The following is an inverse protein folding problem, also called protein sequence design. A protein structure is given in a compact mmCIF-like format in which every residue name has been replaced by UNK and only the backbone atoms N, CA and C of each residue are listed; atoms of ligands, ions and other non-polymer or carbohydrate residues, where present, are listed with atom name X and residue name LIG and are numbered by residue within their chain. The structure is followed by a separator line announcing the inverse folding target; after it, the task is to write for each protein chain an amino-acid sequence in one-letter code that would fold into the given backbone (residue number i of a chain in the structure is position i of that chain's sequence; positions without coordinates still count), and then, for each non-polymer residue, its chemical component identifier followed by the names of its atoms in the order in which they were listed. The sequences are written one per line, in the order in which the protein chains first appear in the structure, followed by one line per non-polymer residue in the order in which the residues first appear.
data_IF_849534780284
#
_entry.id   IF_849534780284
#
_cell.length_a   1.000
_cell.length_b   1.000
_cell.length_c   1.000
_cell.angle_alpha   90.00
_cell.angle_beta   90.00
_cell.angle_gamma   90.00
#
_symmetry.space_group_name_H-M   'P 1'
#
loop_
_entity.id
_entity.type
_entity.pdbx_description
1 polymer ?
#
# COMPACT_ATOMS: atom_id res chain seq x y z
N UNK A 1 10.32 -32.65 15.66
CA UNK A 1 9.70 -32.67 16.60
C UNK A 1 8.86 -31.04 15.97
N UNK A 2 7.67 -31.51 16.10
CA UNK A 2 6.49 -30.71 16.27
C UNK A 2 6.55 -29.02 17.22
N UNK A 3 7.23 -27.87 16.63
CA UNK A 3 6.84 -26.41 17.75
C UNK A 3 6.04 -26.44 18.17
N UNK A 4 5.45 -26.09 18.92
CA UNK A 4 3.74 -25.84 19.96
C UNK A 4 4.45 -24.32 21.07
N UNK A 5 3.40 -23.79 20.52
CA UNK A 5 3.25 -22.38 21.16
C UNK A 5 2.08 -22.28 21.81
N UNK A 6 2.16 -21.46 22.84
CA UNK A 6 0.53 -21.57 23.55
C UNK A 6 -0.12 -19.73 23.06
N UNK A 7 -1.29 -19.79 22.39
CA UNK A 7 -1.73 -17.99 22.09
C UNK A 7 -2.87 -18.02 23.50
N UNK A 8 -2.07 -16.55 23.81
CA UNK A 8 -2.45 -15.68 24.96
C UNK A 8 -4.12 -15.56 25.10
N UNK A 9 -4.52 -15.33 23.72
CA UNK A 9 -5.71 -14.81 23.47
C UNK A 9 -6.70 -15.99 23.69
N UNK A 10 -6.53 -16.89 23.44
CA UNK A 10 -7.49 -18.49 23.25
C UNK A 10 -7.35 -19.59 24.09
N UNK A 11 -5.92 -19.24 24.94
CA UNK A 11 -5.02 -19.90 25.54
C UNK A 11 -5.63 -21.77 25.43
N UNK A 12 -4.49 -20.99 23.89
CA UNK A 12 -4.80 -22.70 22.93
C UNK A 12 -3.37 -22.94 22.41
N UNK A 13 -3.08 -24.45 21.83
CA UNK A 13 -1.94 -24.56 21.77
C UNK A 13 -2.08 -24.36 20.14
N UNK A 14 -1.15 -23.65 19.36
CA UNK A 14 -0.40 -23.40 18.42
C UNK A 14 0.60 -24.16 17.61
N UNK A 15 0.37 -25.05 16.71
CA UNK A 15 1.18 -26.17 16.43
C UNK A 15 1.92 -25.35 14.42
N UNK A 16 3.16 -25.31 14.98
CA UNK A 16 4.26 -24.37 13.22
C UNK A 16 3.72 -26.06 12.77
N UNK A 17 3.48 -25.57 11.25
CA UNK A 17 3.35 -26.65 10.22
C UNK A 17 4.56 -26.88 9.01
N UNK A 18 4.43 -25.73 8.25
CA UNK A 18 5.49 -25.18 7.55
C UNK A 18 6.07 -23.85 7.28
N UNK A 19 7.31 -23.62 7.56
CA UNK A 19 8.17 -22.53 7.35
C UNK A 19 7.89 -21.95 5.68
N UNK A 20 7.44 -20.60 5.96
CA UNK A 20 6.60 -19.66 5.00
C UNK A 20 7.96 -18.65 4.57
N UNK A 21 8.64 -18.30 5.43
CA UNK A 21 9.43 -17.02 5.17
C UNK A 21 10.90 -17.37 6.42
N UNK A 22 11.94 -16.74 6.13
CA UNK A 22 13.05 -16.87 7.01
C UNK A 22 13.55 -15.56 6.72
N UNK A 23 13.79 -14.42 7.62
CA UNK A 23 14.58 -13.06 7.68
C UNK A 23 15.53 -12.76 8.76
N UNK A 24 16.12 -11.95 8.78
CA UNK A 24 17.61 -11.66 9.76
C UNK A 24 16.70 -11.50 11.18
N UNK A 25 15.13 -11.12 11.38
CA UNK A 25 14.75 -11.12 12.48
C UNK A 25 13.60 -12.29 13.39
N UNK A 26 13.10 -12.95 12.31
CA UNK A 26 12.24 -13.95 12.56
C UNK A 26 11.81 -14.69 11.49
N UNK A 27 11.07 -16.17 11.97
CA UNK A 27 10.39 -16.86 10.72
C UNK A 27 9.04 -16.53 10.73
N UNK A 28 8.94 -17.03 9.41
CA UNK A 28 6.77 -16.87 9.74
C UNK A 28 6.68 -18.11 9.07
N UNK A 29 5.69 -18.86 10.27
CA UNK A 29 5.10 -20.25 9.53
C UNK A 29 3.59 -20.12 9.38
N UNK A 30 2.78 -21.05 8.33
CA UNK A 30 1.77 -21.58 8.69
C UNK A 30 1.74 -22.68 9.99
N UNK A 31 0.08 -22.45 10.60
CA UNK A 31 -0.06 -22.91 11.63
C UNK A 31 -1.35 -23.92 11.40
N UNK A 32 -1.75 -24.97 12.31
CA UNK A 32 -3.00 -25.63 12.56
C UNK A 32 -4.16 -24.73 13.36
N UNK A 33 -3.87 -23.26 13.32
CA UNK A 33 -5.13 -22.15 13.74
C UNK A 33 -5.31 -21.81 11.99
N UNK A 34 -6.18 -22.36 11.14
CA UNK A 34 -6.54 -22.22 9.44
C UNK A 34 -6.58 -20.75 9.74
N UNK A 35 -6.14 -20.24 8.92
CA UNK A 35 -6.20 -18.83 8.20
C UNK A 35 -5.58 -17.91 9.05
N UNK A 36 -4.82 -18.16 9.88
CA UNK A 36 -3.61 -17.48 10.52
C UNK A 36 -1.79 -18.16 10.51
N UNK A 37 -0.90 -16.99 10.18
CA UNK A 37 0.61 -17.32 10.58
C UNK A 37 0.66 -17.11 11.55
N UNK A 38 2.14 -17.51 12.10
CA UNK A 38 2.86 -17.66 13.22
C UNK A 38 4.37 -16.64 12.88
N UNK A 39 5.03 -15.29 13.40
CA UNK A 39 6.37 -14.70 13.39
C UNK A 39 6.79 -15.09 14.29
N UNK A 40 7.55 -15.68 13.95
CA UNK A 40 8.48 -16.84 15.51
C UNK A 40 9.91 -15.64 15.54
N UNK A 41 9.82 -14.82 16.46
CA UNK A 41 11.15 -14.35 16.53
C UNK A 41 12.47 -15.01 16.96
N UNK A 42 13.67 -14.68 16.26
CA UNK A 42 15.07 -15.19 16.74
C UNK A 42 15.17 -14.85 18.03
N UNK A 43 15.29 -13.43 18.18
CA UNK A 43 15.93 -12.80 19.66
C UNK A 43 14.75 -12.10 20.14
N UNK A 44 13.69 -12.06 20.84
CA UNK A 44 12.47 -11.38 21.10
C UNK A 44 13.35 -10.58 22.41
N UNK A 45 13.57 -9.29 22.84
CA UNK A 45 13.77 -8.49 23.64
C UNK A 45 12.54 -8.24 24.10
N UNK A 46 12.72 -7.75 25.50
CA UNK A 46 11.80 -6.89 26.33
C UNK A 46 10.92 -5.63 25.40
N UNK A 47 11.25 -4.83 25.17
CA UNK A 47 11.01 -3.79 24.18
C UNK A 47 9.90 -3.95 22.74
N UNK A 48 10.67 -5.09 22.27
CA UNK A 48 9.73 -5.82 21.05
C UNK A 48 8.39 -6.54 21.55
N UNK A 49 8.67 -6.90 22.80
CA UNK A 49 7.22 -8.28 23.50
C UNK A 49 6.47 -6.88 23.85
N UNK A 50 6.92 -5.58 24.97
CA UNK A 50 6.01 -4.75 25.22
C UNK A 50 5.20 -3.77 24.16
N UNK A 51 5.56 -3.40 23.22
CA UNK A 51 5.38 -3.06 21.50
C UNK A 51 4.31 -3.75 20.75
N UNK A 52 4.28 -4.87 20.67
CA UNK A 52 3.49 -6.28 20.23
C UNK A 52 2.03 -6.18 21.47
N UNK A 53 2.69 -6.46 22.58
CA UNK A 53 0.89 -6.24 23.50
C UNK A 53 0.44 -4.96 23.42
N UNK A 54 1.40 -3.94 23.53
CA UNK A 54 0.37 -2.49 23.28
C UNK A 54 -0.25 -2.59 21.50
N UNK A 55 0.79 -3.25 20.68
CA UNK A 55 -0.38 -3.35 19.12
C UNK A 55 -1.49 -4.32 19.36
N UNK A 56 -1.53 -5.09 20.11
CA UNK A 56 -2.58 -6.50 20.36
C UNK A 56 -4.15 -6.30 20.92
N UNK A 57 -3.86 -4.65 21.81
CA UNK A 57 -4.48 -3.66 22.65
C UNK A 57 -5.56 -2.89 21.78
N UNK A 58 -4.72 -2.33 21.26
CA UNK A 58 -5.16 -0.95 20.56
C UNK A 58 -4.55 -0.91 19.25
N UNK A 59 -5.74 -2.65 18.69
CA UNK A 59 -5.97 -2.38 17.07
C UNK A 59 -6.24 -1.27 15.84
N UNK A 60 -5.63 -1.07 15.14
CA UNK A 60 -6.85 0.05 14.13
C UNK A 60 -8.06 -0.35 13.58
N UNK A 61 -9.24 0.53 13.16
CA UNK A 61 -9.91 0.07 13.00
C UNK A 61 -10.29 -0.42 11.56
N UNK A 62 -10.42 -0.91 11.26
CA UNK A 62 -9.73 -1.78 9.51
C UNK A 62 -11.26 -0.91 8.52
N UNK A 63 -10.85 -0.21 7.68
CA UNK A 63 -11.43 0.25 6.28
C UNK A 63 -12.59 -0.59 5.53
N UNK A 64 -11.96 -1.70 5.36
CA UNK A 64 -12.47 -2.67 4.42
C UNK A 64 -13.28 -3.73 5.22
N UNK A 65 -13.31 -4.29 6.17
CA UNK A 65 -14.20 -4.84 7.51
C UNK A 65 -15.61 -4.87 6.33
N UNK A 66 -16.30 -4.39 6.52
CA UNK A 66 -17.35 -4.37 5.50
C UNK A 66 -17.59 -5.00 4.09
N UNK A 67 -16.25 -5.30 3.24
CA UNK A 67 -16.13 -5.44 1.99
C UNK A 67 -15.64 -7.33 2.57
N UNK A 68 -15.45 -8.17 3.77
CA UNK A 68 -15.12 -8.93 4.50
C UNK A 68 -13.47 -9.33 3.63
N UNK A 69 -12.47 -7.65 4.04
CA UNK A 69 -11.40 -7.72 3.44
C UNK A 69 -10.33 -7.38 4.76
N UNK A 70 -9.03 -8.01 4.86
CA UNK A 70 -8.28 -7.88 5.37
C UNK A 70 -7.23 -6.92 5.13
N UNK A 71 -7.55 -5.46 5.96
CA UNK A 71 -6.37 -4.38 5.33
C UNK A 71 -5.22 -4.05 6.16
N UNK A 72 -4.40 -5.14 7.09
CA UNK A 72 -3.57 -5.05 7.45
C UNK A 72 -3.16 -6.34 8.21
N UNK A 73 -2.29 -6.87 8.07
CA UNK A 73 -1.64 -8.52 8.97
C UNK A 73 -1.44 -8.04 10.34
N UNK A 74 -2.35 -7.67 11.22
CA UNK A 74 -2.17 -6.75 12.40
C UNK A 74 -2.10 -8.01 13.58
N UNK A 75 -0.80 -7.78 14.66
CA UNK A 75 -0.91 -8.99 15.27
C UNK A 75 -2.10 -9.15 16.15
N UNK A 76 -2.60 -10.56 16.16
CA UNK A 76 -3.60 -10.98 16.89
C UNK A 76 -3.71 -11.61 18.26
N UNK A 77 -2.70 -12.35 18.46
CA UNK A 77 -2.18 -12.80 19.70
C UNK A 77 -0.58 -12.92 20.28
N UNK A 78 -0.56 -12.52 21.20
CA UNK A 78 0.89 -12.74 21.26
C UNK A 78 0.80 -14.67 21.51
N UNK A 79 2.02 -15.30 21.02
CA UNK A 79 2.39 -16.69 21.28
C UNK A 79 3.67 -16.63 22.16
N UNK A 80 3.59 -17.85 23.42
CA UNK A 80 4.22 -18.17 24.43
C UNK A 80 4.85 -19.33 24.46
N UNK A 81 5.99 -19.42 24.87
CA UNK A 81 6.52 -20.96 25.16
C UNK A 81 6.35 -21.98 26.40
N UNK A 82 6.37 -23.15 26.78
CA UNK A 82 6.35 -23.66 27.66
C UNK A 82 6.83 -23.21 28.76
N UNK A 83 7.30 -21.93 28.83
CA UNK A 83 8.03 -21.18 30.40
C UNK A 83 7.02 -19.97 30.08
N UNK A 84 6.10 -19.67 29.76
CA UNK A 84 5.75 -18.12 29.61
C UNK A 84 6.48 -17.44 28.62
N UNK A 85 7.68 -17.17 28.19
CA UNK A 85 7.89 -16.61 27.68
C UNK A 85 7.67 -16.66 26.12
N UNK A 86 7.23 -14.79 25.70
CA UNK A 86 7.25 -14.77 24.34
C UNK A 86 8.04 -14.81 23.56
N UNK A 87 7.59 -15.52 22.41
CA UNK A 87 8.30 -15.96 20.86
C UNK A 87 7.99 -15.06 19.80
N UNK A 88 7.02 -14.65 19.70
CA UNK A 88 6.10 -14.24 18.05
C UNK A 88 4.81 -14.05 19.02
N UNK A 89 3.81 -13.73 17.08
CA UNK A 89 2.65 -13.39 17.11
C UNK A 89 1.53 -14.31 16.83
N UNK A 90 0.33 -14.55 16.53
CA UNK A 90 -0.15 -14.60 15.25
C UNK A 90 -0.68 -13.58 14.47
N UNK A 91 -1.03 -13.65 13.25
CA UNK A 91 -1.60 -12.56 12.25
C UNK A 91 -2.50 -13.37 11.15
N UNK A 92 -3.39 -12.41 10.70
CA UNK A 92 -4.00 -13.09 9.79
C UNK A 92 -3.18 -13.50 8.58
N UNK A 93 -3.41 -14.58 7.78
CA UNK A 93 -2.99 -15.14 6.54
C UNK A 93 -3.29 -14.35 5.27
N UNK A 94 -3.02 -13.81 4.91
CA UNK A 94 -3.54 -13.17 3.00
C UNK A 94 -3.01 -13.74 2.01
N UNK A 95 -3.92 -14.62 1.08
CA UNK A 95 -3.96 -15.43 0.64
C UNK A 95 -5.03 -14.85 -0.78
N UNK A 96 -4.33 -15.20 -2.04
CA UNK A 96 -4.88 -14.58 -3.30
C UNK A 96 -4.49 -13.51 -3.72
N UNK A 97 -3.68 -13.01 -2.99
CA UNK A 97 -2.53 -11.74 -3.62
C UNK A 97 -1.60 -11.41 -3.66
N UNK A 98 -1.66 -10.48 -5.16
CA UNK A 98 0.21 -10.22 -5.77
C UNK A 98 0.89 -8.97 -4.60
N UNK A 99 2.11 -8.80 -4.51
CA UNK A 99 2.84 -7.71 -4.56
C UNK A 99 2.47 -6.30 -5.34
N UNK A 100 2.65 -5.48 -4.75
CA UNK A 100 2.47 -4.34 -5.36
C UNK A 100 3.19 -3.48 -6.10
N UNK A 101 4.82 -3.90 -6.08
CA UNK A 101 6.15 -4.26 -6.98
C UNK A 101 5.65 -4.97 -8.26
N UNK A 102 4.66 -6.33 -7.80
CA UNK A 102 4.20 -6.67 -9.51
C UNK A 102 3.38 -5.94 -9.81
N UNK A 103 2.41 -5.51 -9.07
CA UNK A 103 1.71 -4.79 -9.96
C UNK A 103 1.94 -3.17 -10.44
N UNK A 104 2.84 -2.59 -10.17
CA UNK A 104 3.31 -1.19 -10.36
C UNK A 104 3.78 -1.52 -11.48
N UNK A 105 4.73 -2.79 -11.87
CA UNK A 105 5.77 -3.01 -13.01
C UNK A 105 5.24 -3.18 -14.11
N UNK A 106 4.77 -2.80 -15.25
CA UNK A 106 4.49 -3.22 -16.41
C UNK A 106 5.33 -4.70 -17.16
N UNK A 107 6.29 -4.96 -16.95
CA UNK A 107 7.17 -5.50 -17.44
C UNK A 107 6.78 -7.21 -16.60
N UNK A 108 6.83 -6.69 -15.15
CA UNK A 108 5.94 -7.93 -13.95
C UNK A 108 5.18 -8.30 -14.00
N UNK A 109 3.80 -7.24 -15.14
CA UNK A 109 2.36 -7.55 -14.88
C UNK A 109 2.34 -8.64 -16.03
N UNK A 110 3.17 -8.23 -17.30
CA UNK A 110 3.27 -9.32 -18.51
C UNK A 110 3.37 -10.70 -17.73
N UNK A 111 4.83 -10.44 -16.75
CA UNK A 111 5.82 -11.95 -16.38
C UNK A 111 4.88 -12.61 -15.63
N UNK A 112 4.01 -11.87 -14.83
CA UNK A 112 2.75 -12.74 -14.05
C UNK A 112 1.43 -13.03 -14.87
N UNK A 113 1.19 -12.99 -15.82
CA UNK A 113 -0.20 -12.71 -16.60
C UNK A 113 -1.34 -11.98 -15.50
N UNK A 114 -1.27 -10.60 -15.08
CA UNK A 114 -1.81 -10.12 -14.12
C UNK A 114 -2.42 -8.63 -14.80
N UNK A 115 -3.98 -8.90 -14.95
CA UNK A 115 -4.56 -8.60 -15.17
C UNK A 115 -5.06 -7.00 -14.46
N UNK A 116 -4.32 -6.24 -15.44
CA UNK A 116 -4.91 -4.84 -14.18
C UNK A 116 -4.98 -3.74 -15.68
N UNK A 117 -6.05 -2.76 -15.04
CA UNK A 117 -5.97 -1.67 -16.01
C UNK A 117 -5.53 -0.08 -15.14
N UNK A 118 -5.63 1.23 -15.74
CA UNK A 118 -5.24 2.53 -15.02
C UNK A 118 -6.37 2.50 -14.08
N UNK A 119 -7.70 2.00 -14.41
CA UNK A 119 -8.59 2.38 -13.06
C UNK A 119 -8.62 1.39 -12.46
N UNK A 120 -8.20 0.41 -12.01
CA UNK A 120 -7.80 -1.03 -10.87
C UNK A 120 -6.64 -0.01 -10.19
N UNK A 121 -5.54 0.81 -11.57
CA UNK A 121 -4.24 1.06 -10.47
C UNK A 121 -4.89 2.43 -9.55
N UNK A 122 -5.74 3.00 -9.80
CA UNK A 122 -6.70 4.28 -9.11
C UNK A 122 -7.18 3.85 -7.84
N UNK A 123 -7.86 2.52 -8.09
CA UNK A 123 -8.68 1.95 -6.93
C UNK A 123 -7.83 1.39 -5.69
N UNK A 124 -6.94 0.93 -6.23
CA UNK A 124 -5.77 0.46 -5.24
C UNK A 124 -5.07 1.64 -4.35
N UNK A 125 -4.75 2.75 -5.22
CA UNK A 125 -4.18 3.69 -4.70
C UNK A 125 -4.97 4.42 -3.63
N UNK A 126 -6.38 4.69 -4.07
CA UNK A 126 -7.48 5.13 -2.71
C UNK A 126 -7.74 4.05 -1.68
N UNK A 127 -7.86 2.86 -1.80
CA UNK A 127 -7.81 2.15 -0.86
C UNK A 127 -6.67 1.92 -0.32
N UNK A 128 -5.57 1.82 -0.03
CA UNK A 128 -3.78 2.60 0.45
C UNK A 128 -4.26 3.52 1.07
N UNK A 129 -4.64 4.68 0.62
CA UNK A 129 -4.63 5.80 1.60
C UNK A 129 -5.74 6.10 2.53
N UNK A 130 -6.82 5.08 2.12
CA UNK A 130 -8.00 5.18 2.81
C UNK A 130 -7.00 3.66 4.46
N UNK A 131 -6.54 2.72 4.35
CA UNK A 131 -5.49 2.12 5.17
C UNK A 131 -4.92 2.75 6.08
N UNK A 132 -3.74 4.02 5.09
CA UNK A 132 -3.07 4.83 5.80
C UNK A 132 -4.07 5.34 6.78
N UNK A 133 -5.13 6.18 6.31
CA UNK A 133 -6.05 7.39 6.98
C UNK A 133 -5.68 6.36 8.19
N UNK A 134 -6.56 5.34 8.54
CA UNK A 134 -6.92 4.89 9.62
C UNK A 134 -5.75 4.27 10.53
N UNK A 135 -4.76 3.91 10.11
CA UNK A 135 -3.45 3.62 10.93
C UNK A 135 -3.21 4.96 11.67
N UNK A 136 -3.54 6.10 10.89
CA UNK A 136 -2.82 7.48 11.59
C UNK A 136 -3.92 7.88 12.53
N UNK A 137 -5.39 7.79 12.08
CA UNK A 137 -5.82 8.40 13.00
C UNK A 137 -6.04 7.57 14.45
N UNK A 138 -4.97 6.46 14.33
CA UNK A 138 -4.73 5.12 15.82
C UNK A 138 -3.79 6.15 16.17
N UNK A 139 -2.67 6.83 15.80
CA UNK A 139 -1.42 6.85 15.84
C UNK A 139 -0.02 6.42 15.67
N UNK A 140 -0.70 5.25 15.28
CA UNK A 140 0.61 4.88 14.60
C UNK A 140 1.22 5.19 13.05
N UNK A 141 2.44 5.10 13.23
CA UNK A 141 3.60 5.74 11.94
C UNK A 141 3.74 4.49 11.16
N UNK A 142 3.79 4.32 9.79
CA UNK A 142 4.18 2.80 9.60
C UNK A 142 6.10 2.87 8.95
N UNK A 143 6.39 4.00 9.01
CA UNK A 143 7.48 4.04 9.25
C UNK A 143 8.93 3.58 7.90
N UNK A 144 8.40 2.03 7.61
CA UNK A 144 8.66 1.12 5.54
C UNK A 144 7.57 1.42 5.35
N UNK A 145 7.38 2.58 4.67
CA UNK A 145 6.29 2.05 3.63
C UNK A 145 7.30 1.39 2.02
N UNK A 146 6.97 0.11 1.61
CA UNK A 146 7.64 -0.23 0.53
C UNK A 146 6.49 -1.28 -0.47
N UNK A 147 7.15 -1.68 -1.65
CA UNK A 147 5.70 -1.63 -2.70
C UNK A 147 5.46 -3.38 -2.55
N UNK A 148 6.96 -4.53 -1.13
CA UNK A 148 7.01 -5.40 -1.35
C UNK A 148 6.07 -5.74 0.30
N UNK A 149 5.56 -4.87 0.90
CA UNK A 149 4.71 -4.95 2.20
C UNK A 149 3.52 -4.47 2.06
N UNK A 150 3.30 -4.34 0.62
CA UNK A 150 1.69 -4.13 0.03
C UNK A 150 1.31 -5.71 -0.38
N UNK A 151 0.44 -5.83 -0.14
CA UNK A 151 -0.13 -6.93 -1.29
C UNK A 151 -1.58 -6.83 -1.49
N UNK A 152 -1.85 -6.97 -3.04
CA UNK A 152 -3.02 -6.93 -3.12
C UNK A 152 -4.28 -7.73 -3.91
N UNK A 153 -5.29 -7.91 -3.95
CA UNK A 153 -6.03 -8.91 -4.52
C UNK A 153 -6.58 -8.47 -5.61
N UNK A 154 -6.86 -9.28 -6.33
CA UNK A 154 -8.28 -9.26 -7.91
C UNK A 154 -9.34 -8.52 -7.67
N UNK A 155 -9.85 -7.81 -5.99
CA UNK A 155 -10.97 -6.58 -5.91
C UNK A 155 -10.51 -5.73 -5.64
N UNK A 156 -8.81 -5.26 -6.09
CA UNK A 156 -8.21 -3.83 -5.87
C UNK A 156 -8.15 -3.50 -4.22
N UNK A 157 -8.27 -4.76 -3.63
CA UNK A 157 -7.99 -4.58 -2.10
C UNK A 157 -6.83 -4.77 -1.52
N UNK A 158 -5.89 -3.62 -1.08
CA UNK A 158 -5.07 -4.23 -0.14
C UNK A 158 -4.47 -4.64 1.35
N UNK A 159 -3.12 -5.34 1.19
CA UNK A 159 -3.32 -5.93 2.53
C UNK A 159 -1.53 -5.30 3.23
N UNK A 160 -1.49 -4.17 4.13
CA UNK A 160 -0.07 -3.87 4.74
C UNK A 160 -0.10 -5.22 5.40
N UNK A 161 1.38 -5.68 5.22
CA UNK A 161 1.71 -6.85 6.09
C UNK A 161 3.32 -6.45 6.70
N UNK A 162 4.09 -6.72 7.66
CA UNK A 162 5.26 -6.60 8.47
C UNK A 162 4.72 -5.55 9.37
N UNK A 163 3.45 -5.40 9.81
CA UNK A 163 3.24 -4.38 10.70
C UNK A 163 3.69 -4.16 12.11
N UNK A 164 4.23 -5.20 12.55
CA UNK A 164 5.25 -4.87 13.95
C UNK A 164 6.29 -4.37 13.74
N UNK A 165 6.63 -3.75 12.51
CA UNK A 165 7.84 -3.27 11.86
C UNK A 165 7.40 -1.33 12.58
N UNK A 166 6.25 -1.19 12.08
CA UNK A 166 5.71 -0.30 12.53
C UNK A 166 5.82 0.72 14.14
N UNK A 167 6.69 2.20 14.06
CA UNK A 167 6.48 2.77 15.15
C UNK A 167 5.09 3.15 15.84
N UNK A 168 5.31 3.13 17.18
CA UNK A 168 3.99 2.83 18.18
C UNK A 168 4.18 3.94 19.65
N UNK A 169 3.45 4.40 19.58
CA UNK A 169 3.75 5.08 20.67
C UNK A 169 2.73 4.96 21.96
N UNK A 170 2.90 4.86 22.96
CA UNK A 170 2.21 4.17 23.67
C UNK A 170 1.57 5.57 24.90
N UNK A 171 0.00 5.32 24.41
CA UNK A 171 -0.66 6.90 25.31
C UNK A 171 -0.65 6.82 26.52
N UNK A 172 -0.18 5.99 26.99
CA UNK A 172 -0.17 5.82 28.94
C UNK A 172 1.11 6.66 29.26
N UNK A 173 2.32 5.72 28.49
CA UNK A 173 3.89 6.19 29.52
C UNK A 173 4.60 7.09 28.46
N UNK A 174 3.83 7.32 27.55
CA UNK A 174 4.74 8.52 26.64
C UNK A 174 5.61 7.73 25.39
N UNK A 175 6.05 6.54 25.88
CA UNK A 175 7.48 5.85 25.00
C UNK A 175 6.57 5.58 24.08
N UNK A 176 8.20 5.43 23.37
CA UNK A 176 8.02 5.62 21.45
C UNK A 176 8.59 4.30 21.12
N UNK A 177 7.97 3.42 20.33
CA UNK A 177 8.84 1.83 20.25
C UNK A 177 9.15 2.63 18.30
N UNK A 178 10.00 2.56 18.28
CA UNK A 178 10.74 3.72 16.65
C UNK A 178 10.26 2.08 15.85
N UNK A 179 10.09 2.81 14.11
CA UNK A 179 10.83 1.43 13.52
C UNK A 179 12.06 2.14 13.07
N UNK A 180 12.67 0.74 13.22
CA UNK A 180 14.43 0.94 13.08
C UNK A 180 14.73 0.93 11.61
N UNK A 181 13.53 0.90 10.86
CA UNK A 181 14.28 0.19 9.32
C UNK A 181 13.77 1.55 8.26
N UNK A 182 13.98 1.68 7.45
CA UNK A 182 13.67 2.31 6.23
C UNK A 182 13.97 1.88 4.48
N UNK A 183 13.08 2.12 3.98
CA UNK A 183 13.65 2.04 2.57
C UNK A 183 13.92 2.58 1.28
N UNK A 184 15.01 2.50 0.40
CA UNK A 184 15.84 3.17 -0.36
C UNK A 184 14.54 3.97 -1.41
N UNK A 185 14.74 4.74 -1.82
CA UNK A 185 13.13 5.20 -2.84
C UNK A 185 11.89 5.91 -2.25
N UNK A 186 12.22 5.39 -1.10
CA UNK A 186 10.86 5.65 0.10
C UNK A 186 11.17 6.72 0.79
N UNK A 187 12.50 6.79 1.41
CA UNK A 187 13.15 7.58 2.97
C UNK A 187 12.91 8.91 2.12
N UNK A 188 11.92 10.12 3.03
CA UNK A 188 11.99 11.39 2.44
C UNK A 188 13.19 12.03 2.97
N UNK A 189 13.47 13.47 2.07
CA UNK A 189 14.68 13.85 2.03
C UNK A 189 15.37 14.49 3.41
N UNK A 190 14.96 14.57 4.84
CA UNK A 190 15.22 15.31 5.78
C UNK A 190 15.45 14.18 6.69
N UNK A 191 15.62 12.73 6.05
CA UNK A 191 15.72 11.28 6.81
C UNK A 191 16.80 10.87 6.01
N UNK A 192 17.43 11.26 4.65
CA UNK A 192 18.48 10.64 4.25
C UNK A 192 19.71 10.81 4.80
N UNK A 193 20.64 9.78 5.22
CA UNK A 193 21.94 9.99 6.01
C UNK A 193 21.76 10.11 7.76
N UNK A 194 20.41 10.21 7.87
CA UNK A 194 20.09 10.24 9.48
C UNK A 194 19.95 8.73 10.13
N UNK A 195 20.67 8.23 11.09
CA UNK A 195 19.85 6.79 11.54
C UNK A 195 19.00 6.73 12.10
N UNK A 196 17.87 6.18 10.82
CA UNK A 196 16.43 6.13 11.33
C UNK A 196 16.29 5.29 12.75
N UNK A 197 16.97 4.70 13.17
CA UNK A 197 16.80 4.17 14.34
C UNK A 197 16.69 4.84 15.76
N UNK A 198 17.21 5.94 15.78
CA UNK A 198 17.17 7.46 16.27
C UNK A 198 16.23 8.24 16.32
N UNK A 199 15.23 7.84 15.32
CA UNK A 199 14.32 9.20 14.60
C UNK A 199 13.13 8.83 15.25
N UNK A 200 12.05 9.57 16.09
CA UNK A 200 10.94 9.95 16.10
C UNK A 200 10.13 10.25 15.16
N UNK A 201 9.75 8.92 14.00
CA UNK A 201 9.16 9.55 12.91
C UNK A 201 7.90 9.78 13.35
N UNK A 202 7.26 10.78 12.06
CA UNK A 202 5.65 10.84 12.25
C UNK A 202 4.55 10.68 11.02
N UNK A 203 3.24 10.59 10.99
CA UNK A 203 2.36 10.75 10.11
C UNK A 203 3.27 11.78 8.25
N UNK A 204 3.87 12.83 8.90
CA UNK A 204 4.58 13.43 7.92
C UNK A 204 5.92 12.98 6.92
N UNK A 205 6.42 12.08 7.83
CA UNK A 205 7.39 10.93 6.85
C UNK A 205 6.46 9.96 5.99
N UNK A 206 5.56 9.89 6.74
CA UNK A 206 4.82 8.51 5.76
C UNK A 206 4.20 8.83 4.67
N UNK A 207 3.53 10.56 4.71
CA UNK A 207 2.70 11.06 3.58
C UNK A 207 3.75 11.32 2.22
N UNK A 208 4.90 11.39 2.59
CA UNK A 208 6.40 11.30 1.46
C UNK A 208 5.74 9.53 0.88
N UNK A 209 6.04 8.89 1.76
CA UNK A 209 6.04 7.40 1.64
C UNK A 209 4.40 7.31 0.27
N UNK A 210 3.56 7.49 0.85
CA UNK A 210 2.49 7.43 0.28
C UNK A 210 2.31 7.96 -1.11
N UNK A 211 2.71 9.23 -1.11
CA UNK A 211 3.10 9.75 -2.40
C UNK A 211 3.88 9.20 -3.08
N UNK A 212 5.01 8.44 -2.99
CA UNK A 212 6.33 7.70 -4.02
C UNK A 212 5.01 6.48 -4.15
N UNK A 213 4.23 5.67 -3.42
CA UNK A 213 3.91 4.47 -3.94
C UNK A 213 2.53 4.93 -4.31
N UNK A 214 1.57 5.87 -4.60
CA UNK A 214 0.68 6.44 -5.37
C UNK A 214 1.50 6.81 -6.68
N UNK A 215 2.51 7.72 -6.97
CA UNK A 215 3.35 7.73 -8.21
C UNK A 215 3.87 6.25 -8.78
N UNK A 216 4.25 5.26 -8.34
CA UNK A 216 4.45 3.69 -8.70
C UNK A 216 3.01 3.25 -9.28
N UNK A 217 2.13 3.38 -8.86
CA UNK A 217 1.03 3.10 -9.24
C UNK A 217 0.19 3.32 -10.31
N UNK A 218 0.69 4.82 -10.65
CA UNK A 218 -0.06 5.55 -11.53
C UNK A 218 0.63 6.00 -13.19
N UNK A 219 2.04 5.87 -13.10
CA UNK A 219 3.33 5.87 -13.67
C UNK A 219 3.99 5.23 -13.91
N UNK A 220 3.74 3.61 -12.98
CA UNK A 220 4.71 2.61 -13.33
C UNK A 220 6.58 2.51 -12.70
N UNK A 221 6.41 3.60 -11.91
CA UNK A 221 7.94 3.98 -11.71
C UNK A 221 8.00 4.73 -10.77
N UNK A 222 9.46 4.96 -10.48
CA UNK A 222 9.87 6.20 -9.13
C UNK A 222 9.83 7.75 -9.60
N UNK A 223 9.16 8.28 -8.55
CA UNK A 223 9.10 9.50 -9.56
C UNK A 223 9.94 10.58 -9.19
N UNK A 224 11.48 10.06 -8.78
CA UNK A 224 12.86 10.44 -8.63
C UNK A 224 13.51 9.95 -9.50
N UNK A 225 13.14 9.69 -10.68
CA UNK A 225 13.61 9.39 -11.68
C UNK A 225 13.49 9.91 -13.02
N UNK A 226 14.57 10.78 -13.87
CA UNK A 226 14.30 11.25 -15.50
C UNK A 226 15.76 11.01 -15.85
N UNK A 227 15.83 12.03 -16.86
CA UNK A 227 17.29 12.50 -17.36
C UNK A 227 17.74 13.31 -17.22
N UNK A 228 19.52 12.80 -16.94
CA UNK A 228 20.17 13.73 -15.71
C UNK A 228 20.90 14.69 -16.54
N UNK A 229 20.59 16.20 -16.62
CA UNK A 229 21.58 17.15 -17.72
C UNK A 229 22.68 18.25 -16.95
N UNK A 230 22.69 17.31 -15.92
CA UNK A 230 24.02 18.24 -14.86
C UNK A 230 24.93 17.46 -15.73
N UNK A 231 26.77 17.96 -15.22
CA UNK A 231 27.70 17.47 -15.75
C UNK A 231 27.75 16.08 -14.95
N UNK A 232 28.80 14.90 -15.16
CA UNK A 232 29.22 13.86 -15.27
C UNK A 232 28.14 13.04 -14.83
N UNK A 233 28.31 11.53 -14.04
CA UNK A 233 27.53 10.52 -13.74
C UNK A 233 26.23 11.09 -13.36
N UNK A 234 25.04 10.40 -13.90
CA UNK A 234 23.99 10.72 -13.04
C UNK A 234 23.84 10.17 -11.49
N UNK A 235 23.15 11.08 -10.77
CA UNK A 235 23.15 11.38 -9.30
C UNK A 235 22.01 9.91 -8.55
N UNK A 236 22.95 9.06 -7.68
CA UNK A 236 21.61 8.35 -7.14
C UNK A 236 20.13 8.53 -6.64
N UNK A 237 19.23 7.41 -6.34
CA UNK A 237 17.87 7.98 -6.49
C UNK A 237 17.81 8.71 -5.00
N UNK A 238 18.47 8.49 -3.72
CA UNK A 238 18.71 8.66 -2.43
C UNK A 238 18.59 10.74 -3.13
N UNK A 239 20.22 10.52 -3.61
CA UNK A 239 20.63 11.91 -3.80
C UNK A 239 19.47 12.73 -4.45
N UNK A 240 18.95 12.33 -5.60
CA UNK A 240 17.48 13.16 -6.24
C UNK A 240 16.86 13.31 -5.76
N UNK A 241 16.05 12.24 -4.89
CA UNK A 241 15.33 12.44 -3.13
C UNK A 241 15.81 13.65 -2.07
N UNK A 242 17.09 13.55 -1.72
CA UNK A 242 17.74 14.87 -0.95
C UNK A 242 17.59 16.29 -1.20
N UNK A 243 17.56 16.30 -2.68
CA UNK A 243 17.91 17.63 -3.54
C UNK A 243 16.71 18.09 -4.24
N UNK A 244 15.46 17.16 -3.85
CA UNK A 244 14.35 17.58 -4.66
C UNK A 244 13.92 17.56 -6.36
N UNK A 245 14.95 16.91 -6.69
CA UNK A 245 15.34 16.90 -8.22
C UNK A 245 14.45 15.57 -8.87
N UNK A 246 13.55 16.15 -9.77
CA UNK A 246 12.64 15.22 -10.01
C UNK A 246 11.91 15.81 -11.95
N UNK A 247 11.41 14.86 -12.15
CA UNK A 247 11.39 15.52 -13.91
C UNK A 247 10.05 16.90 -14.00
N UNK A 248 9.09 16.57 -12.77
CA UNK A 248 8.50 18.08 -12.72
C UNK A 248 8.85 18.79 -11.55
N UNK A 249 9.94 19.06 -11.30
CA UNK A 249 10.21 20.11 -10.30
C UNK A 249 10.18 21.02 -10.42
N UNK A 250 10.22 21.83 -11.72
CA UNK A 250 10.97 23.33 -12.48
C UNK A 250 12.56 23.37 -12.38
N UNK A 251 13.41 22.45 -11.72
CA UNK A 251 14.73 22.33 -12.28
C UNK A 251 15.39 21.77 -13.23
N UNK A 252 16.20 22.41 -14.49
CA UNK A 252 16.60 21.76 -15.24
C UNK A 252 17.27 20.79 -15.32
N UNK A 253 17.71 20.48 -14.10
CA UNK A 253 19.01 19.22 -13.87
C UNK A 253 18.01 17.67 -13.59
N UNK A 254 17.09 17.00 -14.00
CA UNK A 254 16.38 16.18 -13.97
C UNK A 254 15.17 16.95 -14.67
N UNK A 255 15.28 16.01 -16.03
CA UNK A 255 14.09 15.96 -17.27
C UNK A 255 12.88 15.21 -17.54
N UNK A 256 11.87 15.08 -18.37
CA UNK A 256 11.49 13.85 -18.40
C UNK A 256 12.15 13.39 -19.46
N UNK A 257 11.97 12.03 -19.17
CA UNK A 257 12.65 10.91 -20.57
C UNK A 257 11.08 10.64 -21.84
N UNK A 258 11.31 10.24 -22.56
CA UNK A 258 10.63 9.61 -24.13
C UNK A 258 9.70 8.94 -23.66
N UNK A 259 10.08 7.95 -22.42
CA UNK A 259 8.90 7.39 -21.65
C UNK A 259 8.45 7.49 -20.81
N UNK A 260 8.92 8.77 -19.68
CA UNK A 260 8.33 9.48 -18.86
C UNK A 260 6.24 9.78 -18.68
N UNK A 261 5.55 9.12 -18.16
CA UNK A 261 4.32 9.53 -18.32
C UNK A 261 4.15 10.93 -17.79
N UNK A 262 3.47 12.20 -18.71
CA UNK A 262 3.26 13.20 -18.23
C UNK A 262 2.21 13.19 -16.97
N UNK A 263 2.34 14.62 -16.04
CA UNK A 263 1.38 14.74 -15.11
C UNK A 263 -0.04 15.08 -15.49
N UNK A 264 -0.05 15.81 -16.58
CA UNK A 264 -1.85 16.68 -17.10
C UNK A 264 -2.13 15.40 -17.63
N UNK A 265 -2.09 14.18 -17.51
CA UNK A 265 -3.04 13.35 -17.91
C UNK A 265 -3.58 12.61 -16.73
N UNK A 266 -3.29 13.55 -15.73
CA UNK A 266 -4.11 12.89 -14.28
C UNK A 266 -5.59 14.48 -13.98
N UNK A 267 -5.77 13.35 -12.99
CA UNK A 267 -7.15 14.66 -12.74
C UNK A 267 -6.42 15.93 -12.14
N UNK A 268 -7.05 17.18 -12.46
CA UNK A 268 -6.21 18.32 -12.33
C UNK A 268 -5.52 18.91 -10.57
N UNK A 269 -6.90 17.58 -9.75
CA UNK A 269 -6.35 18.18 -8.54
C UNK A 269 -5.55 17.02 -8.11
N UNK A 270 -5.20 15.93 -8.35
CA UNK A 270 -4.18 14.78 -8.04
C UNK A 270 -2.83 15.59 -8.55
N UNK A 271 -2.62 15.45 -9.85
CA UNK A 271 -2.01 16.75 -10.24
C UNK A 271 -1.42 18.00 -9.42
N UNK A 272 -2.27 18.52 -8.94
CA UNK A 272 -1.89 19.17 -7.71
C UNK A 272 -1.28 18.78 -6.80
N UNK A 273 -1.45 17.52 -6.43
CA UNK A 273 -1.44 16.76 -5.04
C UNK A 273 0.19 16.10 -5.20
N UNK A 274 0.34 15.78 -6.31
CA UNK A 274 2.55 15.49 -6.63
C UNK A 274 3.07 16.85 -6.57
N UNK A 275 2.60 17.80 -7.19
CA UNK A 275 3.34 19.01 -7.21
C UNK A 275 3.43 19.35 -5.81
N UNK A 276 2.41 19.00 -4.98
CA UNK A 276 2.39 19.83 -3.59
C UNK A 276 3.35 18.89 -2.39
N UNK A 277 3.26 17.39 -2.62
CA UNK A 277 4.35 16.41 -2.11
C UNK A 277 5.60 16.32 -2.52
N UNK A 278 6.24 16.77 -4.02
CA UNK A 278 7.32 16.65 -4.17
C UNK A 278 8.11 17.71 -4.14
N UNK A 279 7.31 18.86 -4.50
CA UNK A 279 7.80 20.40 -4.30
C UNK A 279 7.36 21.10 -3.36
N UNK A 280 6.67 21.78 -2.92
CA UNK A 280 6.22 22.20 -1.78
C UNK A 280 6.85 21.24 -0.10
N UNK A 281 6.47 20.20 -0.63
CA UNK A 281 6.28 19.28 0.62
C UNK A 281 8.11 18.60 0.87
N UNK A 282 8.85 18.97 -0.10
CA UNK A 282 10.19 18.91 0.09
C UNK A 282 10.59 19.69 0.71
N UNK A 283 10.28 20.92 0.57
CA UNK A 283 11.11 22.34 1.74
C UNK A 283 9.96 22.42 2.82
N UNK A 284 8.86 22.34 2.95
CA UNK A 284 8.54 22.18 3.59
C UNK A 284 6.96 20.59 4.12
N UNK A 285 8.02 19.94 4.82
CA UNK A 285 7.61 18.47 5.36
C UNK A 285 6.01 18.46 5.45
N UNK A 286 5.55 19.43 6.30
CA UNK A 286 3.97 19.21 6.83
C UNK A 286 3.15 19.84 5.70
N UNK A 287 3.36 20.34 4.59
CA UNK A 287 2.69 20.87 3.13
C UNK A 287 1.82 19.12 2.84
N UNK A 288 2.83 18.37 3.00
CA UNK A 288 2.73 17.36 2.33
C UNK A 288 0.78 16.35 2.24
N UNK A 289 0.44 16.14 1.06
CA UNK A 289 -0.98 15.51 1.37
C UNK A 289 -0.93 14.72 2.49
N UNK A 290 -2.08 14.81 3.07
CA UNK A 290 -2.66 13.96 4.00
C UNK A 290 -2.87 12.11 3.16
N UNK A 291 -2.94 11.04 3.98
CA UNK A 291 -3.85 10.13 3.65
C UNK A 291 -5.08 10.33 3.24
N UNK A 292 -5.78 10.85 4.04
CA UNK A 292 -6.89 11.82 3.81
C UNK A 292 -7.40 12.48 2.54
N UNK A 293 -6.63 13.20 2.41
CA UNK A 293 -6.39 14.20 1.24
C UNK A 293 -6.42 13.14 -0.22
N UNK A 294 -5.56 12.58 -0.32
CA UNK A 294 -5.00 11.31 -1.43
C UNK A 294 -6.37 10.67 -1.55
N UNK A 295 -6.99 9.95 -0.64
CA UNK A 295 -8.25 9.07 -0.63
C UNK A 295 -9.37 10.45 -1.29
N UNK A 296 -9.45 11.01 -0.88
CA UNK A 296 -10.81 11.75 -1.14
C UNK A 296 -10.21 12.67 -2.95
N UNK A 297 -9.25 13.00 -3.09
CA UNK A 297 -8.85 13.48 -4.77
C UNK A 297 -8.80 12.18 -5.58
N UNK A 298 -8.44 11.13 -5.20
CA UNK A 298 -8.58 10.16 -5.62
C UNK A 298 -9.76 9.43 -6.31
N UNK A 299 -10.83 9.68 -5.16
CA UNK A 299 -12.34 9.20 -5.05
C UNK A 299 -12.83 9.87 -6.25
N UNK A 300 -12.52 11.69 -6.36
CA UNK A 300 -13.10 12.20 -7.20
C UNK A 300 -12.48 11.87 -8.57
N UNK A 301 -11.08 11.62 -8.87
CA UNK A 301 -10.39 11.41 -9.96
C UNK A 301 -11.31 10.32 -10.96
N UNK A 302 -11.52 9.23 -9.65
CA UNK A 302 -12.19 8.28 -10.45
C UNK A 302 -13.37 7.89 -11.01
N UNK A 303 -14.17 9.49 -10.71
CA UNK A 303 -15.92 9.59 -11.38
C UNK A 303 -15.16 10.21 -12.46
N UNK A 304 -13.88 10.55 -13.15
CA UNK A 304 -13.51 11.19 -14.70
C UNK A 304 -12.86 10.20 -15.34
N UNK A 305 -11.86 9.02 -14.79
CA UNK A 305 -11.72 8.15 -15.45
C UNK A 305 -12.30 7.30 -16.60
N UNK A 306 -12.42 7.35 -17.54
CA UNK A 306 -13.87 6.61 -18.69
C UNK A 306 -12.90 5.44 -19.25
N UNK A 307 -13.56 4.58 -19.97
CA UNK A 307 -13.01 3.86 -20.74
C UNK A 307 -12.70 4.24 -22.46
N UNK A 308 -11.83 3.46 -22.90
CA UNK A 308 -11.45 3.88 -24.09
C UNK A 308 -12.24 3.58 -25.41
N UNK A 309 -12.08 3.77 -26.50
CA UNK A 309 -13.34 3.49 -27.46
C UNK A 309 -12.39 2.19 -28.05
N UNK A 310 -11.59 2.49 -27.82
CA UNK A 310 -10.51 1.53 -29.25
C UNK A 310 -10.21 0.27 -28.64
N UNK A 311 -9.53 0.04 -27.48
CA UNK A 311 -9.23 -0.54 -26.50
C UNK A 311 -10.02 -0.82 -25.44
N UNK A 312 -9.73 -2.31 -24.70
CA UNK A 312 -11.10 -2.55 -23.96
C UNK A 312 -10.57 -2.56 -22.49
N UNK A 313 -9.27 -2.69 -22.28
CA UNK A 313 -8.48 -2.58 -21.03
C UNK A 313 -7.24 -1.01 -21.00
N UNK A 314 -8.21 -0.63 -21.85
CA UNK A 314 -7.66 1.45 -21.82
C UNK A 314 -8.64 1.98 -21.19
N UNK A 315 -8.10 2.97 -20.07
CA UNK A 315 -9.09 3.67 -19.36
C UNK A 315 -7.93 4.83 -18.85
N UNK A 316 -8.62 6.26 -18.98
CA UNK A 316 -8.22 7.21 -19.31
C UNK A 316 -8.61 8.56 -18.85
N UNK A 317 -8.26 9.65 -17.88
CA UNK A 317 -8.70 10.61 -17.47
C UNK A 317 -9.98 11.88 -18.39
N UNK A 318 -11.21 11.80 -18.52
CA UNK A 318 -12.20 12.27 -19.76
C UNK A 318 -11.52 13.89 -20.07
N UNK A 319 -11.06 14.71 -18.34
CA UNK A 319 -10.43 15.97 -19.14
C UNK A 319 -9.13 15.97 -20.12
N UNK A 320 -8.62 14.87 -20.20
CA UNK A 320 -7.52 14.95 -21.31
C UNK A 320 -8.21 14.90 -22.84
N UNK A 321 -9.34 14.46 -23.01
CA UNK A 321 -9.68 14.65 -24.30
C UNK A 321 -9.41 13.48 -25.21
N UNK A 322 -8.38 12.67 -25.35
CA UNK A 322 -8.29 11.40 -25.70
C UNK A 322 -7.57 10.28 -24.47
N UNK A 323 -7.46 9.19 -25.47
CA UNK A 323 -6.77 7.95 -24.67
C UNK A 323 -5.32 8.39 -24.93
N UNK A 324 -4.74 8.30 -24.09
CA UNK A 324 -3.39 8.46 -23.65
C UNK A 324 -2.61 7.01 -24.07
N UNK A 325 -3.08 6.45 -23.31
CA UNK A 325 -2.76 4.61 -24.05
C UNK A 325 -2.32 4.47 -25.07
N UNK A 326 -3.17 4.91 -25.76
CA UNK A 326 -3.25 4.28 -27.47
C UNK A 326 -2.02 5.03 -27.90
N UNK A 327 -2.14 6.59 -27.54
CA UNK A 327 -1.01 7.37 -28.27
C UNK A 327 0.25 6.92 -28.30
N UNK A 328 0.26 6.45 -26.35
CA UNK A 328 1.67 6.18 -26.21
C UNK A 328 2.26 5.07 -26.74
N UNK A 329 1.43 3.86 -26.38
CA UNK A 329 1.45 2.38 -27.56
C UNK A 329 1.78 2.86 -28.78
N UNK A 330 1.16 3.43 -29.49
CA UNK A 330 1.59 3.84 -31.39
C UNK A 330 3.48 4.31 -31.15
N UNK A 331 3.28 5.58 -30.00
CA UNK A 331 4.67 6.19 -29.91
C UNK A 331 5.75 5.28 -29.81
N UNK A 332 5.92 4.62 -29.01
CA UNK A 332 6.98 3.93 -28.63
C UNK A 332 6.80 2.32 -28.53
N UNK A 333 5.95 1.81 -29.60
CA UNK A 333 5.65 0.07 -29.89
C UNK A 333 5.64 -0.57 -28.51
N UNK A 334 4.78 -0.42 -27.59
CA UNK A 334 4.76 -1.14 -26.43
C UNK A 334 3.35 -0.27 -25.27
N UNK A 335 2.79 -1.25 -25.54
CA UNK A 335 1.84 -1.15 -24.46
C UNK A 335 1.83 -1.45 -22.81
N UNK A 336 1.36 -0.94 -22.32
CA UNK A 336 1.43 -1.15 -20.82
C UNK A 336 0.17 -1.69 -20.29
N UNK A 337 -0.66 -1.25 -20.74
CA UNK A 337 -2.04 -2.00 -20.45
C UNK A 337 -2.25 -2.98 -21.70
N UNK A 338 -2.22 -4.05 -22.13
CA UNK A 338 -2.54 -4.16 -23.30
C UNK A 338 -4.07 -4.86 -23.13
N UNK A 339 -4.60 -4.66 -24.18
CA UNK A 339 -5.86 -5.56 -24.28
C UNK A 339 -6.54 -5.82 -25.92
N UNK A 340 -8.12 -5.61 -26.05
CA UNK A 340 -8.06 -6.37 -27.44
C UNK A 340 -9.07 -4.72 -27.88
N UNK A 341 -8.50 -5.40 -28.78
CA UNK A 341 -9.08 -4.07 -30.12
C UNK A 341 -11.03 -4.31 -29.86
N UNK A 342 -11.78 -2.90 -29.35
CA UNK A 342 -13.05 -2.99 -29.34
C UNK A 342 -13.68 -2.65 -31.19
N UNK A 343 -13.98 -3.83 -31.37
CA UNK A 343 -14.30 -4.05 -33.28
C UNK A 343 -15.40 -2.92 -33.29
N UNK A 344 -15.38 -2.38 -34.09
CA UNK A 344 -16.97 -1.49 -34.42
C UNK A 344 -17.91 -2.57 -34.32
N UNK A 345 -18.29 -2.62 -33.48
CA UNK A 345 -20.17 -3.51 -33.13
C UNK A 345 -20.89 -2.25 -33.87
N UNK A 346 -21.26 -2.40 -35.05
CA UNK A 346 -22.64 -1.92 -35.55
C UNK A 346 -23.71 -1.76 -34.62
N UNK A 347 -24.28 -0.63 -34.36
CA UNK A 347 -24.72 -0.78 -33.03
C UNK A 347 -26.15 -1.32 -33.26
N UNK A 348 -26.67 -2.54 -33.09
CA UNK A 348 -28.20 -3.16 -32.70
C UNK A 348 -28.67 -2.34 -31.42
N UNK A 349 -29.15 -1.85 -31.21
CA UNK A 349 -29.63 -0.90 -29.89
C UNK A 349 -30.26 -2.29 -29.28
N UNK A 350 -29.29 -2.21 -27.92
CA UNK A 350 -29.35 -3.26 -26.74
C UNK A 350 -31.15 -3.07 -26.51
N UNK A 351 -31.74 -3.87 -25.92
CA UNK A 351 -32.72 -3.41 -25.28
C UNK A 351 -32.65 -3.25 -23.51
N UNK A 352 -33.29 -1.87 -23.05
CA UNK A 352 -33.19 -1.59 -22.28
C UNK A 352 -33.09 -2.63 -21.16
N UNK A 353 -32.62 -3.22 -20.48
CA UNK A 353 -32.44 -3.67 -18.97
C UNK A 353 -33.51 -3.27 -17.54
N UNK A 354 -34.16 -2.59 -17.27
CA UNK A 354 -34.78 -2.20 -16.06
C UNK A 354 -33.75 -2.33 -15.07
N UNK A 355 -34.00 -1.66 -13.95
CA UNK A 355 -33.23 -1.89 -12.80
C UNK A 355 -32.76 -3.03 -12.14
N UNK A 356 -32.94 -4.22 -11.54
CA UNK A 356 -33.75 -4.73 -11.06
C UNK A 356 -33.62 -4.51 -9.54
N UNK A 357 -34.84 -4.41 -8.84
CA UNK A 357 -34.66 -4.53 -7.67
C UNK A 357 -33.59 -4.55 -6.43
N UNK A 358 -32.93 -4.29 -5.67
CA UNK A 358 -31.85 -4.88 -4.60
C UNK A 358 -32.89 -5.39 -3.86
N UNK A 359 -32.78 -6.60 -3.54
CA UNK A 359 -33.85 -7.91 -2.50
C UNK A 359 -32.74 -7.68 -1.46
N UNK A 360 -33.62 -7.39 -0.26
CA UNK A 360 -33.28 -7.11 0.74
C UNK A 360 -32.63 -8.85 1.25
N UNK A 361 -31.01 -8.78 1.57
CA UNK A 361 -30.57 -10.70 1.88
C UNK A 361 -30.85 -9.98 3.36
N UNK A 362 -31.93 -10.43 4.27
CA UNK A 362 -31.88 -10.87 5.69
C UNK A 362 -31.97 -12.75 5.33
N UNK A 363 -30.96 -13.00 6.58
CA UNK A 363 -30.86 -14.51 6.33
C UNK A 363 -29.66 -14.97 6.59
N UNK A 364 -28.68 -15.27 7.15
CA UNK A 364 -28.34 -16.38 8.11
C UNK A 364 -26.75 -16.12 8.99
N UNK A 365 -26.65 -15.72 9.83
CA UNK A 365 -25.52 -16.05 10.60
C UNK A 365 -25.91 -17.28 11.74
N UNK A 366 -24.73 -17.93 11.62
CA UNK A 366 -24.89 -18.77 12.55
C UNK A 366 -24.80 -18.63 13.83
N UNK A 367 -25.29 -18.61 15.09
CA UNK A 367 -26.10 -18.00 16.86
C UNK A 367 -24.54 -18.24 17.13
N UNK A 368 -24.01 -17.41 17.85
CA UNK A 368 -23.75 -17.53 19.10
C UNK A 368 -22.12 -16.57 18.55
N UNK A 369 -22.58 -15.12 19.63
CA UNK A 369 -21.58 -14.50 20.20
C UNK A 369 -22.31 -13.04 20.61
N UNK A 370 -23.18 -13.23 21.78
CA UNK A 370 -23.38 -11.99 22.27
C UNK A 370 -22.74 -10.86 22.96
N UNK A 371 -22.45 -9.73 22.51
CA UNK A 371 -21.62 -8.67 22.80
C UNK A 371 -22.53 -8.17 23.92
N UNK A 372 -22.12 -8.22 25.60
CA UNK A 372 -22.88 -7.77 26.47
C UNK A 372 -21.85 -6.25 26.69
N UNK A 373 -22.85 -5.12 26.21
CA UNK A 373 -22.30 -3.80 26.59
C UNK A 373 -22.33 -3.48 28.08
N UNK A 374 -20.71 -3.42 28.49
CA UNK A 374 -20.98 -2.71 30.06
C UNK A 374 -20.72 -1.48 30.31
N UNK A 375 -21.77 -0.63 30.83
CA UNK A 375 -21.83 0.90 30.64
C UNK A 375 -20.29 1.58 30.95
#
# INVERSE_FOLDING_TARGET
MSLTYRCQLQNRLITLTQELANSGEAKVWHTNFNGYLAKIYHNPHNERVDKLQLMVRNRPSDPNVHLNHISFAWPYSILEDNHGKVVGFLMPEVVGSETLLKLCTPIMRRKYNLETNWYFLHVVARNIAAIIQAIHLKGYVLGDIKLENILVNNRALPTIIDTDSFQVSDPYSGKIYRCLVGSEGFTPAELIGVNIADVDQTEVHDRFRLGVVIYYLLFGGPPFRGLWQGGGDSLEQSELIRRGLWPFSGDKLVVPSNTTIPLNILHRDLHALFLRCFNEGHKFPHRRPTAEEWRGTLEAALKEVIRCGKIDNHYYNRSYGKCYWCERSSDLNFDIFPGKSIANVTSTPSPKVAPTPLTNFTENLPNGLTLEMVG
#
